data_IF_889478012516
#
_entry.id   IF_889478012516
#
_cell.length_a   1.000
_cell.length_b   1.000
_cell.length_c   1.000
_cell.angle_alpha   90.00
_cell.angle_beta   90.00
_cell.angle_gamma   90.00
#
_symmetry.space_group_name_H-M   'P 1'
#
loop_
_entity.id
_entity.type
_entity.pdbx_description
1 polymer ?
#
# COMPACT_ATOMS: atom_id res chain seq x y z
N UNK A 1 25.86 -59.90 -25.52
CA UNK A 1 25.03 -59.37 -26.38
C UNK A 1 23.72 -59.87 -26.22
N UNK A 2 23.05 -60.91 -26.76
CA UNK A 2 21.44 -60.97 -26.39
C UNK A 2 21.12 -60.34 -24.48
N UNK A 3 22.38 -61.05 -23.75
CA UNK A 3 22.24 -60.63 -22.30
C UNK A 3 22.28 -59.21 -22.01
N UNK A 4 23.41 -58.46 -22.60
CA UNK A 4 23.99 -57.55 -22.37
C UNK A 4 22.49 -56.49 -22.76
N UNK A 5 22.01 -56.67 -23.94
CA UNK A 5 21.16 -55.99 -24.47
C UNK A 5 19.95 -55.89 -23.84
N UNK A 6 19.63 -57.46 -23.43
CA UNK A 6 18.17 -57.19 -22.45
C UNK A 6 18.37 -56.34 -20.92
N UNK A 7 19.61 -56.38 -20.04
CA UNK A 7 20.18 -55.63 -19.02
C UNK A 7 20.25 -54.30 -19.34
N UNK A 8 20.56 -53.48 -20.64
CA UNK A 8 20.70 -52.33 -20.98
C UNK A 8 19.30 -51.56 -21.27
N UNK A 9 18.06 -52.49 -21.83
CA UNK A 9 16.71 -52.43 -21.95
C UNK A 9 16.19 -52.14 -20.72
N UNK A 10 15.72 -52.83 -19.64
CA UNK A 10 15.52 -53.00 -18.44
C UNK A 10 16.00 -51.92 -17.53
N UNK A 11 17.38 -51.78 -17.46
CA UNK A 11 18.08 -50.29 -17.04
C UNK A 11 17.63 -49.14 -17.35
N UNK A 12 17.10 -49.15 -18.57
CA UNK A 12 16.21 -47.72 -19.47
C UNK A 12 14.93 -47.67 -18.96
N UNK A 13 13.95 -48.76 -18.89
CA UNK A 13 12.79 -48.61 -18.70
C UNK A 13 12.61 -48.15 -17.44
N UNK A 14 13.30 -48.71 -16.15
CA UNK A 14 13.51 -48.11 -14.81
C UNK A 14 13.91 -47.04 -14.62
N UNK A 15 14.94 -46.39 -15.45
CA UNK A 15 15.15 -44.92 -15.67
C UNK A 15 13.74 -43.83 -16.51
N UNK A 16 13.50 -44.39 -17.16
CA UNK A 16 12.30 -44.14 -17.61
C UNK A 16 11.04 -43.64 -16.71
N UNK A 17 10.68 -45.08 -16.48
CA UNK A 17 9.79 -44.93 -15.22
C UNK A 17 10.04 -43.68 -13.53
N UNK A 18 11.64 -43.78 -13.34
CA UNK A 18 11.80 -43.29 -12.27
C UNK A 18 11.88 -41.59 -12.97
N UNK A 19 11.66 -40.97 -14.33
CA UNK A 19 11.52 -40.12 -14.86
C UNK A 19 10.57 -39.12 -14.93
N UNK A 20 9.38 -40.33 -15.42
CA UNK A 20 7.85 -39.85 -14.95
C UNK A 20 7.41 -39.27 -13.59
N UNK A 21 7.78 -40.44 -12.65
CA UNK A 21 7.68 -40.06 -11.25
C UNK A 21 7.99 -38.43 -10.83
N UNK A 22 9.24 -38.22 -11.47
CA UNK A 22 9.77 -37.35 -11.04
C UNK A 22 9.39 -35.87 -11.63
N UNK A 23 8.60 -36.11 -13.78
CA UNK A 23 8.36 -35.13 -14.05
C UNK A 23 6.68 -34.85 -12.82
N UNK A 24 6.14 -35.60 -12.64
CA UNK A 24 4.59 -35.56 -12.01
C UNK A 24 4.74 -34.89 -10.79
N UNK A 25 5.75 -35.27 -9.99
CA UNK A 25 5.30 -34.42 -8.76
C UNK A 25 6.12 -33.05 -9.26
N UNK A 26 7.19 -32.77 -9.69
CA UNK A 26 7.35 -31.02 -10.25
C UNK A 26 6.58 -30.61 -11.21
N UNK A 27 4.98 -31.34 -11.50
CA UNK A 27 3.96 -30.68 -12.17
C UNK A 27 3.34 -30.23 -10.88
N UNK A 28 2.87 -31.12 -10.30
CA UNK A 28 2.40 -31.04 -9.21
C UNK A 28 2.34 -29.78 -8.02
N UNK A 29 4.30 -29.73 -7.63
CA UNK A 29 4.78 -28.30 -7.15
C UNK A 29 4.00 -27.33 -7.95
N UNK A 30 4.44 -27.14 -9.34
CA UNK A 30 4.31 -25.88 -10.65
C UNK A 30 3.02 -25.60 -10.34
N UNK A 31 1.94 -26.77 -10.44
CA UNK A 31 0.46 -25.83 -9.78
C UNK A 31 0.42 -25.66 -8.91
N UNK A 32 0.83 -25.89 -7.70
CA UNK A 32 0.92 -25.57 -6.60
C UNK A 32 1.45 -24.04 -6.25
N UNK A 33 2.78 -23.35 -7.30
CA UNK A 33 3.15 -22.36 -7.25
C UNK A 33 2.19 -21.65 -8.26
N UNK A 34 1.55 -21.74 -9.22
CA UNK A 34 0.73 -21.07 -10.32
C UNK A 34 -0.25 -20.54 -8.81
N UNK A 35 -1.38 -21.75 -7.83
CA UNK A 35 -2.11 -21.37 -7.03
C UNK A 35 -1.97 -20.31 -6.52
N UNK A 36 -0.64 -20.10 -5.55
CA UNK A 36 -0.05 -19.60 -4.42
C UNK A 36 -0.20 -18.01 -5.50
N UNK A 37 0.32 -18.05 -6.71
CA UNK A 37 1.07 -16.94 -7.54
C UNK A 37 -0.52 -15.75 -7.70
N UNK A 38 -1.76 -16.83 -8.06
CA UNK A 38 -2.75 -16.30 -8.19
C UNK A 38 -3.43 -15.93 -7.06
N UNK A 39 -3.92 -16.71 -5.84
CA UNK A 39 -3.87 -15.86 -4.69
C UNK A 39 -2.91 -14.50 -4.57
N UNK A 40 -1.59 -14.56 -4.24
CA UNK A 40 -0.77 -13.18 -4.21
C UNK A 40 -1.28 -11.53 -5.16
N UNK A 41 -1.84 -12.43 -6.60
CA UNK A 41 -2.01 -11.34 -7.64
C UNK A 41 -3.62 -10.64 -6.78
N UNK A 42 -4.72 -11.67 -6.69
CA UNK A 42 -5.94 -11.52 -5.70
C UNK A 42 -5.95 -10.26 -5.09
N UNK A 43 -4.36 -10.55 -4.07
CA UNK A 43 -4.38 -9.39 -2.84
C UNK A 43 -3.87 -8.20 -3.30
N UNK A 44 -3.46 -8.09 -4.74
CA UNK A 44 -3.24 -6.95 -5.41
C UNK A 44 -4.34 -5.75 -5.83
N UNK A 45 -5.41 -6.16 -5.83
CA UNK A 45 -6.58 -5.95 -5.90
C UNK A 45 -6.84 -4.84 -4.83
N UNK A 46 -6.94 -5.35 -3.35
CA UNK A 46 -6.72 -4.51 -2.65
C UNK A 46 -6.11 -3.02 -2.24
N UNK A 47 -4.64 -3.15 -3.03
CA UNK A 47 -3.82 -2.11 -3.08
C UNK A 47 -4.48 -0.84 -3.86
N UNK A 48 -5.68 -1.30 -4.70
CA UNK A 48 -5.76 -0.53 -5.79
C UNK A 48 -6.94 0.68 -4.88
N UNK A 49 -7.77 0.35 -3.73
CA UNK A 49 -8.09 0.78 -3.04
C UNK A 49 -7.99 1.53 -1.56
N UNK A 50 -6.66 0.96 -1.79
CA UNK A 50 -5.66 1.42 -0.45
C UNK A 50 -5.31 2.99 -1.23
N UNK A 51 -4.95 2.95 -2.72
CA UNK A 51 -4.28 3.97 -3.31
C UNK A 51 -5.89 4.84 -3.18
N UNK A 52 -6.86 5.03 -3.84
CA UNK A 52 -7.86 5.67 -3.19
C UNK A 52 -8.27 6.01 -2.03
N UNK A 53 -8.00 5.52 -1.16
CA UNK A 53 -8.15 5.59 0.71
C UNK A 53 -7.01 7.19 0.60
N UNK A 54 -5.96 6.86 0.83
CA UNK A 54 -4.99 7.54 0.49
C UNK A 54 -5.55 9.23 -0.19
N UNK A 55 -5.90 9.10 -1.66
CA UNK A 55 -5.87 10.57 -2.50
C UNK A 55 -7.33 11.02 -1.86
N UNK A 56 -8.37 10.17 -1.13
CA UNK A 56 -9.34 10.88 -0.07
C UNK A 56 -8.37 10.99 0.98
N UNK A 57 -7.67 10.94 1.83
CA UNK A 57 -6.82 11.57 3.10
C UNK A 57 -6.32 12.74 2.70
N UNK A 58 -5.85 12.76 1.37
CA UNK A 58 -5.25 13.67 1.30
C UNK A 58 -5.96 15.15 0.47
N UNK A 59 -7.36 14.62 0.12
CA UNK A 59 -8.29 15.77 -0.30
C UNK A 59 -8.89 16.17 1.30
N UNK A 60 -9.49 15.43 2.28
CA UNK A 60 -9.70 15.51 3.36
C UNK A 60 -8.26 16.40 4.33
N UNK A 61 -7.56 16.33 4.13
CA UNK A 61 -6.26 17.02 5.04
C UNK A 61 -6.12 18.16 4.66
N UNK A 62 -6.12 18.72 2.98
CA UNK A 62 -6.23 19.93 2.16
C UNK A 62 -7.32 20.83 3.11
N UNK A 63 -8.60 19.97 3.03
CA UNK A 63 -9.67 20.59 3.51
C UNK A 63 -9.46 21.00 4.90
N UNK A 64 -9.11 20.51 5.98
CA UNK A 64 -8.80 20.72 7.38
C UNK A 64 -7.49 22.04 6.74
N UNK A 65 -7.06 22.26 6.16
CA UNK A 65 -5.96 23.33 5.88
C UNK A 65 -6.64 24.41 5.81
N UNK A 66 -7.85 24.24 4.65
CA UNK A 66 -8.17 25.57 4.47
C UNK A 66 -8.91 25.99 5.59
N UNK A 67 -9.76 25.24 6.20
CA UNK A 67 -10.29 25.41 8.16
C UNK A 67 -9.23 26.00 8.90
N UNK A 68 -8.36 25.70 8.67
CA UNK A 68 -6.77 26.00 9.78
C UNK A 68 -6.42 27.56 9.60
N UNK A 69 -6.65 27.48 8.11
CA UNK A 69 -6.44 29.17 7.85
C UNK A 69 -7.41 30.29 8.02
N UNK A 70 -8.96 29.80 7.72
CA UNK A 70 -9.80 30.58 8.25
C UNK A 70 -9.93 31.05 9.93
N UNK A 71 -9.65 30.08 10.78
CA UNK A 71 -9.96 29.43 12.15
C UNK A 71 -8.25 30.74 12.32
N UNK A 72 -7.54 30.66 11.96
CA UNK A 72 -6.25 32.01 12.21
C UNK A 72 -6.46 32.71 11.58
N UNK A 73 -7.19 33.23 10.54
CA UNK A 73 -7.90 34.44 10.14
C UNK A 73 -8.93 35.47 10.94
N UNK A 74 -9.59 34.32 11.59
CA UNK A 74 -10.47 34.70 12.72
C UNK A 74 -9.70 35.09 14.21
N UNK A 75 -8.91 34.21 14.49
CA UNK A 75 -8.11 34.72 15.82
C UNK A 75 -7.23 36.31 15.65
N UNK A 76 -6.64 36.44 14.24
CA UNK A 76 -6.25 37.42 14.34
C UNK A 76 -6.89 38.79 14.04
N UNK A 77 -8.41 38.34 13.82
CA UNK A 77 -9.23 39.80 13.77
C UNK A 77 -9.85 40.15 15.35
N UNK A 78 -9.79 38.72 15.98
CA UNK A 78 -10.23 38.71 17.54
C UNK A 78 -9.09 39.67 18.04
N UNK A 79 -7.87 39.40 18.09
CA UNK A 79 -6.34 39.48 18.76
C UNK A 79 -6.82 41.38 18.34
N UNK A 80 -7.25 41.49 16.85
CA UNK A 80 -7.38 42.95 16.81
C UNK A 80 -8.25 43.96 17.51
N UNK A 81 -9.56 42.79 17.62
CA UNK A 81 -10.74 43.55 18.03
C UNK A 81 -10.35 43.68 19.93
N UNK A 82 -9.96 42.74 20.35
CA UNK A 82 -9.43 43.21 21.40
C UNK A 82 -8.51 44.14 22.05
N UNK A 83 -7.41 43.92 20.99
CA UNK A 83 -7.04 45.52 20.71
C UNK A 83 -7.21 46.57 21.10
N UNK A 84 -7.71 47.00 20.04
CA UNK A 84 -8.45 48.17 19.94
C UNK A 84 -9.84 48.19 21.41
N UNK A 85 -10.11 47.38 22.05
CA UNK A 85 -11.33 47.70 23.12
C UNK A 85 -9.61 47.61 24.25
N UNK A 86 -8.57 47.29 24.57
CA UNK A 86 -7.30 47.67 25.54
C UNK A 86 -7.48 49.17 25.41
N UNK A 87 -7.43 49.31 24.18
CA UNK A 87 -7.24 51.18 24.05
C UNK A 87 -8.06 52.09 24.20
N UNK A 88 -9.76 51.67 23.91
CA UNK A 88 -10.17 52.10 24.29
C UNK A 88 -10.81 52.08 25.64
N UNK A 89 -10.60 51.07 26.44
CA UNK A 89 -10.81 50.92 27.60
C UNK A 89 -9.70 51.89 28.30
N UNK A 90 -8.46 52.08 28.12
CA UNK A 90 -7.28 53.20 28.42
C UNK A 90 -7.64 54.35 28.58
N UNK A 91 -8.74 54.86 27.38
CA UNK A 91 -9.19 56.18 26.72
C UNK A 91 -10.29 56.12 27.78
N UNK A 92 -11.12 55.72 28.28
CA UNK A 92 -12.46 55.53 29.63
C UNK A 92 -11.67 55.71 30.51
N UNK A 93 -10.32 55.46 30.64
CA UNK A 93 -9.56 55.39 32.48
C UNK A 93 -10.68 54.80 33.67
N UNK A 94 -10.73 55.09 34.20
CA UNK A 94 -11.13 54.95 35.76
C UNK A 94 -12.61 53.80 35.14
N UNK A 95 -13.61 54.42 34.56
CA UNK A 95 -14.58 53.97 33.65
C UNK A 95 -14.61 52.68 32.64
N UNK A 96 -13.35 52.44 32.24
CA UNK A 96 -13.09 51.18 31.72
C UNK A 96 -11.90 50.00 31.84
N UNK A 97 -11.77 50.40 33.26
CA UNK A 97 -11.12 48.97 33.96
C UNK A 97 -11.80 47.97 34.14
N UNK A 98 -12.85 47.77 33.83
CA UNK A 98 -13.31 46.04 33.79
C UNK A 98 -13.75 45.60 32.54
N UNK A 99 -13.51 46.66 31.14
CA UNK A 99 -13.15 46.27 29.94
C UNK A 99 -12.02 46.17 29.46
N UNK A 100 -10.92 46.97 30.13
CA UNK A 100 -9.88 46.47 29.87
C UNK A 100 -9.23 44.86 30.26
N UNK A 101 -9.78 44.46 31.62
CA UNK A 101 -9.81 43.20 31.76
C UNK A 101 -10.19 41.99 30.68
N UNK A 102 -11.82 42.19 30.35
CA UNK A 102 -12.15 41.61 29.62
C UNK A 102 -11.30 41.63 28.08
N UNK A 103 -10.69 42.28 27.88
CA UNK A 103 -9.94 42.86 26.05
C UNK A 103 -8.98 42.20 26.23
N UNK A 104 -8.15 42.26 27.62
CA UNK A 104 -6.72 41.13 27.67
C UNK A 104 -6.67 39.94 27.79
N UNK A 105 -8.20 39.53 28.35
CA UNK A 105 -8.47 37.92 28.64
C UNK A 105 -9.05 37.28 26.67
N UNK A 106 -10.00 38.07 26.08
CA UNK A 106 -9.75 37.68 24.99
C UNK A 106 -9.12 38.28 24.00
N UNK A 107 -7.78 38.67 24.24
CA UNK A 107 -6.37 38.67 23.67
C UNK A 107 -5.50 37.52 24.12
N UNK A 108 -5.86 37.17 25.26
CA UNK A 108 -4.82 35.73 25.57
C UNK A 108 -5.34 34.39 24.60
N UNK A 109 -6.77 34.60 24.79
CA UNK A 109 -7.84 33.31 23.78
C UNK A 109 -7.48 33.44 22.46
N UNK A 110 -7.61 34.60 21.99
CA UNK A 110 -6.82 34.93 20.43
C UNK A 110 -5.80 34.57 20.19
N UNK A 111 -4.56 34.77 20.80
CA UNK A 111 -3.38 34.13 20.61
C UNK A 111 -3.31 32.54 20.88
N UNK A 112 -3.79 31.89 22.22
CA UNK A 112 -3.61 30.74 22.37
C UNK A 112 -4.39 29.79 20.94
N UNK A 113 -5.56 30.77 20.38
CA UNK A 113 -5.85 29.86 19.35
C UNK A 113 -4.81 29.66 18.24
N UNK A 114 -3.89 30.72 18.08
CA UNK A 114 -3.30 30.85 16.95
C UNK A 114 -2.09 29.73 17.11
N UNK A 115 -1.48 29.17 18.08
CA UNK A 115 -0.74 28.70 18.90
C UNK A 115 -1.38 27.07 18.92
N UNK A 116 -2.56 26.73 18.92
CA UNK A 116 -3.53 25.70 18.56
C UNK A 116 -3.48 25.29 16.99
N UNK A 117 -3.54 26.58 16.33
CA UNK A 117 -3.91 26.29 14.61
C UNK A 117 -2.12 26.10 14.22
N UNK A 118 -1.44 26.49 14.93
CA UNK A 118 0.42 26.24 14.47
C UNK A 118 0.45 24.78 14.57
N UNK A 119 0.11 23.78 15.76
CA UNK A 119 0.12 22.90 16.41
C UNK A 119 -0.47 21.79 15.26
N UNK A 120 -1.81 22.62 14.70
CA UNK A 120 -2.41 21.77 13.91
C UNK A 120 -2.12 21.50 12.78
N UNK A 121 -1.47 22.49 12.34
CA UNK A 121 -0.21 22.52 10.74
C UNK A 121 1.05 21.59 10.98
N UNK A 122 1.72 21.53 11.70
CA UNK A 122 2.46 20.61 11.66
C UNK A 122 1.81 19.85 12.25
N UNK A 123 0.63 19.21 12.78
CA UNK A 123 0.45 17.56 12.62
C UNK A 123 -0.05 17.24 11.03
N UNK A 124 -0.66 18.51 10.22
CA UNK A 124 -1.17 18.42 9.07
C UNK A 124 0.37 17.56 7.78
N UNK A 125 1.57 18.48 8.56
CA UNK A 125 3.04 17.97 7.64
C UNK A 125 3.35 16.74 7.26
N UNK A 126 2.89 16.50 9.04
CA UNK A 126 3.15 14.63 9.42
C UNK A 126 2.07 14.10 8.41
N UNK A 127 1.03 14.10 8.33
CA UNK A 127 0.26 13.44 7.73
C UNK A 127 -0.17 13.37 5.69
N UNK A 128 0.62 14.50 5.38
CA UNK A 128 1.47 14.36 4.35
C UNK A 128 2.28 14.03 3.82
N UNK A 129 3.74 13.78 5.27
CA UNK A 129 4.41 12.96 4.91
C UNK A 129 4.26 11.54 4.89
N UNK A 130 3.58 10.89 5.66
CA UNK A 130 2.76 9.50 5.99
C UNK A 130 2.25 8.93 4.75
N UNK A 131 1.43 9.96 4.24
CA UNK A 131 0.93 9.42 2.91
C UNK A 131 1.76 9.25 1.51
N UNK A 132 2.59 10.39 1.50
CA UNK A 132 3.47 10.37 0.51
C UNK A 132 4.43 9.06 0.37
N UNK A 133 4.94 8.95 1.59
CA UNK A 133 5.87 7.25 2.14
C UNK A 133 5.12 6.43 1.70
N UNK A 134 3.59 5.96 2.12
CA UNK A 134 2.54 4.76 1.77
C UNK A 134 2.99 4.86 0.38
N UNK A 135 2.30 6.45 -0.12
CA UNK A 135 1.86 5.92 -1.79
C UNK A 135 3.30 5.12 -2.17
N UNK A 136 4.53 5.91 -2.38
CA UNK A 136 5.73 5.18 -2.63
C UNK A 136 5.95 3.63 -2.12
N UNK A 137 5.20 2.89 -1.30
CA UNK A 137 5.70 1.81 -0.63
C UNK A 137 4.32 0.98 -1.65
N UNK A 138 3.10 1.49 -1.83
CA UNK A 138 2.43 1.20 -3.15
C UNK A 138 2.88 0.79 -4.14
N UNK A 139 3.31 1.30 -4.35
CA UNK A 139 4.06 1.81 -6.07
C UNK A 139 5.18 0.23 -5.69
N UNK A 140 6.06 0.37 -5.16
CA UNK A 140 6.79 -0.60 -5.08
C UNK A 140 6.12 -2.07 -4.74
N UNK A 141 5.25 -1.87 -4.29
CA UNK A 141 4.13 -3.69 -3.96
C UNK A 141 3.46 -3.61 -5.70
N UNK A 142 3.36 -2.72 -6.19
CA UNK A 142 2.58 -2.96 -7.44
C UNK A 142 4.01 -3.20 -8.70
N UNK A 143 4.96 -2.66 -8.33
CA UNK A 143 6.08 -3.60 -9.08
C UNK A 143 6.01 -5.14 -9.05
N UNK A 144 6.31 -5.40 -7.68
CA UNK A 144 6.49 -7.00 -7.47
C UNK A 144 5.26 -7.49 -7.42
N UNK A 145 3.86 -7.26 -7.69
CA UNK A 145 2.78 -8.23 -7.92
C UNK A 145 3.32 -7.88 -9.92
N UNK A 146 3.63 -7.30 -10.55
CA UNK A 146 4.20 -7.74 -12.04
C UNK A 146 4.82 -8.69 -11.63
N UNK A 147 6.06 -9.09 -10.91
CA UNK A 147 6.99 -9.70 -11.28
C UNK A 147 6.48 -10.89 -10.63
N UNK A 148 5.66 -10.76 -9.74
CA UNK A 148 4.44 -12.10 -9.46
C UNK A 148 4.10 -12.68 -10.60
N UNK A 149 3.07 -12.23 -11.38
CA UNK A 149 2.45 -12.76 -12.49
C UNK A 149 3.31 -12.91 -13.75
N UNK A 150 4.52 -12.22 -14.07
CA UNK A 150 5.41 -12.69 -14.87
C UNK A 150 5.51 -13.88 -14.00
N UNK A 151 5.99 -14.43 -13.22
CA UNK A 151 6.58 -15.49 -12.59
C UNK A 151 5.15 -16.81 -12.47
N UNK A 152 4.22 -16.59 -12.54
CA UNK A 152 3.28 -17.35 -13.00
C UNK A 152 3.00 -17.93 -14.38
N UNK A 153 3.25 -17.02 -15.09
CA UNK A 153 3.09 -17.05 -16.69
C UNK A 153 4.13 -17.66 -17.05
N UNK A 154 5.54 -18.22 -16.42
CA UNK A 154 6.66 -18.61 -16.40
C UNK A 154 6.47 -20.30 -16.34
N UNK A 155 5.82 -19.87 -14.73
CA UNK A 155 5.39 -21.57 -14.51
C UNK A 155 4.07 -21.77 -15.06
N UNK A 156 3.34 -21.69 -15.32
CA UNK A 156 2.12 -22.03 -16.65
C UNK A 156 2.94 -22.55 -18.30
N UNK A 157 3.78 -21.67 -18.76
CA UNK A 157 4.71 -22.40 -19.74
C UNK A 157 5.56 -23.64 -19.49
N UNK A 158 6.00 -23.88 -18.39
CA UNK A 158 6.49 -25.24 -17.71
C UNK A 158 5.72 -25.90 -17.61
N UNK A 159 4.76 -25.94 -16.62
CA UNK A 159 3.61 -26.90 -16.37
C UNK A 159 3.02 -27.67 -18.05
N UNK A 160 3.13 -26.65 -19.24
CA UNK A 160 2.81 -26.82 -19.85
C UNK A 160 3.35 -28.15 -20.85
N UNK A 161 4.65 -27.76 -20.38
CA UNK A 161 5.88 -28.41 -20.98
C UNK A 161 5.82 -29.60 -20.67
N UNK A 162 5.56 -29.66 -19.17
CA UNK A 162 5.62 -31.31 -18.30
C UNK A 162 4.43 -31.78 -18.99
N UNK A 163 3.29 -31.73 -18.84
CA UNK A 163 2.51 -32.33 -19.48
C UNK A 163 2.48 -32.81 -20.74
N UNK A 164 2.92 -32.32 -21.82
CA UNK A 164 3.28 -32.35 -23.01
C UNK A 164 3.92 -33.74 -23.14
N UNK A 165 4.92 -33.23 -22.32
CA UNK A 165 6.19 -34.47 -22.33
C UNK A 165 5.58 -36.14 -21.53
N UNK A 166 4.97 -35.70 -20.30
CA UNK A 166 4.22 -37.01 -19.37
C UNK A 166 3.03 -37.61 -21.21
N UNK A 167 2.99 -37.09 -21.81
CA UNK A 167 2.01 -37.19 -23.14
C UNK A 167 2.58 -37.88 -23.78
N UNK A 168 3.50 -37.66 -24.12
CA UNK A 168 4.84 -38.01 -25.07
C UNK A 168 4.97 -39.67 -24.48
N UNK A 169 5.48 -39.53 -23.44
CA UNK A 169 5.88 -41.04 -22.82
C UNK A 169 4.62 -41.94 -22.48
N UNK A 170 3.53 -41.32 -22.49
CA UNK A 170 2.38 -42.35 -22.89
C UNK A 170 1.81 -42.93 -24.03
N UNK A 171 2.16 -42.32 -24.91
CA UNK A 171 2.37 -42.31 -26.69
C UNK A 171 3.42 -43.21 -26.81
N UNK A 172 4.82 -43.40 -26.33
CA UNK A 172 5.43 -44.35 -26.59
C UNK A 172 5.62 -45.65 -25.64
N UNK A 173 4.64 -45.55 -24.45
CA UNK A 173 4.44 -47.12 -23.83
C UNK A 173 3.84 -47.65 -24.44
N UNK A 174 2.41 -47.01 -25.14
CA UNK A 174 1.70 -47.58 -26.13
C UNK A 174 2.18 -48.41 -27.63
N UNK A 175 3.57 -47.50 -27.51
CA UNK A 175 4.12 -48.50 -29.05
C UNK A 175 4.90 -49.59 -28.39
N UNK A 176 5.28 -49.71 -27.48
CA UNK A 176 6.31 -50.84 -27.03
C UNK A 176 5.68 -52.00 -26.47
N UNK A 177 4.28 -51.97 -25.94
CA UNK A 177 3.18 -53.18 -25.17
C UNK A 177 2.81 -53.62 -26.56
#
# INVERSE_FOLDING_TARGET
MMQENNSTINNGETQVKECIETISNLLNETKGNISFSEEVASRGEAMNSFIATFEELLTHTKYIENISSKINDVASRTNLLALNASIEAARAGDAGRGFSVVADEVKKLSIGTKELVLSMNDTLKKIYSLTEEGSIEIEKLKDRLNDVQQARSDFSKVSNEMDSILTKFDELKKMTD
#
